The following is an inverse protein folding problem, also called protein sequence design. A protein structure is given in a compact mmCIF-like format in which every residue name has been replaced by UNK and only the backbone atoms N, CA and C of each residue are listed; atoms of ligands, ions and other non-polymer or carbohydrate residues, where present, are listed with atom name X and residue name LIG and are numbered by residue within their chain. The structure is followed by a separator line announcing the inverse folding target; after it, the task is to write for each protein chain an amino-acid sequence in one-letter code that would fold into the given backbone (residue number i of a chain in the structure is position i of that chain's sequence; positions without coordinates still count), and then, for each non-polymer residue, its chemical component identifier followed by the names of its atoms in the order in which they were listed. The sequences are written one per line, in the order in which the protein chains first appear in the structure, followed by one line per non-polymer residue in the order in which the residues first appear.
data_IF_089897341114
#
_entry.id   IF_089897341114
#
_cell.length_a   1.000
_cell.length_b   1.000
_cell.length_c   1.000
_cell.angle_alpha   90.00
_cell.angle_beta   90.00
_cell.angle_gamma   90.00
#
_symmetry.space_group_name_H-M   'P 1'
#
loop_
_entity.id
_entity.type
_entity.pdbx_description
1 polymer ?
#
# COMPACT_ATOMS: atom_id res chain seq x y z
N UNK A 1 -38.61 -13.60 23.64
CA UNK A 1 -39.07 -14.04 25.02
C UNK A 1 -40.52 -14.22 25.32
N UNK A 2 -41.44 -13.02 24.97
CA UNK A 2 -42.60 -13.39 24.83
C UNK A 2 -43.31 -15.13 24.34
N UNK A 3 -42.93 -15.58 23.13
CA UNK A 3 -42.97 -16.75 22.43
C UNK A 3 -42.42 -17.64 23.45
N UNK A 4 -41.32 -17.66 23.96
CA UNK A 4 -40.81 -18.81 24.76
C UNK A 4 -41.55 -18.79 26.73
N UNK A 5 -42.11 -17.65 26.93
CA UNK A 5 -42.92 -17.93 28.38
C UNK A 5 -44.28 -18.60 27.76
N UNK A 6 -44.52 -18.71 26.62
CA UNK A 6 -45.72 -19.53 26.05
C UNK A 6 -45.69 -20.51 26.24
N UNK A 7 -44.78 -21.04 25.70
CA UNK A 7 -44.46 -22.93 25.55
C UNK A 7 -44.21 -23.13 26.87
N UNK A 8 -44.02 -22.43 27.49
CA UNK A 8 -42.89 -22.81 29.25
C UNK A 8 -45.04 -23.33 29.74
N UNK A 9 -45.85 -22.56 29.43
CA UNK A 9 -46.98 -22.33 30.80
C UNK A 9 -47.48 -23.58 30.09
N UNK A 10 -47.90 -23.81 28.36
CA UNK A 10 -48.45 -24.79 28.13
C UNK A 10 -47.68 -26.07 28.42
N UNK A 11 -46.87 -26.34 28.40
CA UNK A 11 -46.22 -27.63 29.37
C UNK A 11 -46.12 -27.55 30.78
N UNK A 12 -46.30 -26.66 31.22
CA UNK A 12 -46.43 -26.60 32.79
C UNK A 12 -48.50 -27.44 33.06
N UNK A 13 -49.01 -27.21 32.13
CA UNK A 13 -50.05 -27.52 32.20
C UNK A 13 -50.62 -29.12 32.29
N UNK A 14 -49.11 -29.74 31.64
CA UNK A 14 -49.64 -31.03 31.14
C UNK A 14 -49.37 -32.19 32.29
N UNK A 15 -48.39 -31.70 33.51
CA UNK A 15 -48.76 -32.30 34.50
C UNK A 15 -47.13 -33.64 34.35
N UNK A 16 -46.66 -33.31 33.05
CA UNK A 16 -45.28 -34.09 33.01
C UNK A 16 -43.75 -34.07 33.59
N UNK A 17 -43.98 -32.31 34.23
CA UNK A 17 -42.83 -32.11 35.00
C UNK A 17 -43.02 -32.06 36.50
N UNK A 18 -43.77 -32.05 36.76
CA UNK A 18 -43.99 -31.72 38.20
C UNK A 18 -43.47 -32.79 39.63
N UNK A 19 -41.90 -33.19 38.88
CA UNK A 19 -40.85 -34.16 40.13
C UNK A 19 -39.53 -33.65 39.33
N UNK A 20 -39.60 -32.44 38.45
CA UNK A 20 -38.42 -32.25 37.90
C UNK A 20 -37.72 -31.08 38.88
N UNK A 21 -36.89 -30.85 39.91
CA UNK A 21 -36.52 -30.11 40.75
C UNK A 21 -35.68 -29.06 39.90
N UNK A 22 -36.25 -28.00 39.63
CA UNK A 22 -35.56 -27.17 38.57
C UNK A 22 -33.83 -26.82 39.14
N UNK A 23 -33.05 -27.48 38.42
CA UNK A 23 -31.54 -27.50 39.17
C UNK A 23 -31.08 -25.88 38.96
N UNK A 24 -30.68 -25.32 39.94
CA UNK A 24 -30.01 -23.88 39.80
C UNK A 24 -29.29 -23.45 38.07
N UNK A 25 -29.34 -23.26 37.49
CA UNK A 25 -28.36 -23.00 36.22
C UNK A 25 -27.91 -21.54 36.75
N UNK A 26 -27.94 -21.04 37.45
CA UNK A 26 -27.82 -19.61 37.69
C UNK A 26 -26.01 -19.73 38.12
N UNK A 27 -25.25 -19.22 36.78
CA UNK A 27 -23.69 -19.22 36.66
C UNK A 27 -23.08 -18.03 37.10
N UNK A 28 -22.61 -17.22 38.40
CA UNK A 28 -21.63 -16.46 38.44
C UNK A 28 -20.13 -16.36 37.79
N UNK A 29 -20.45 -15.52 37.10
CA UNK A 29 -19.00 -15.41 36.31
C UNK A 29 -18.22 -14.16 36.97
N UNK A 30 -17.37 -14.93 37.36
CA UNK A 30 -16.10 -13.62 38.37
C UNK A 30 -16.07 -12.83 37.13
N UNK A 31 -16.25 -11.03 37.76
CA UNK A 31 -15.99 -10.02 36.52
C UNK A 31 -14.61 -10.08 36.79
N UNK A 32 -13.54 -10.40 35.92
CA UNK A 32 -12.33 -10.14 35.71
C UNK A 32 -11.87 -8.65 35.09
N UNK A 33 -11.87 -7.87 36.30
CA UNK A 33 -11.43 -6.64 35.78
C UNK A 33 -10.14 -7.05 34.84
N UNK A 34 -10.15 -6.26 33.25
CA UNK A 34 -9.09 -6.51 32.84
C UNK A 34 -8.54 -5.06 33.57
N UNK A 35 -7.28 -4.93 34.19
CA UNK A 35 -6.67 -3.40 34.31
C UNK A 35 -6.25 -3.40 33.25
N UNK A 36 -6.91 -1.97 32.03
CA UNK A 36 -6.07 -1.62 30.93
C UNK A 36 -5.03 -0.73 31.86
N UNK A 37 -3.86 -1.21 31.82
CA UNK A 37 -2.82 -0.26 32.11
C UNK A 37 -2.72 0.98 30.50
N UNK A 38 -2.99 1.72 31.06
CA UNK A 38 -2.68 3.22 30.04
C UNK A 38 -1.49 3.62 29.90
N UNK A 39 -0.86 2.74 28.34
CA UNK A 39 0.65 3.27 28.24
C UNK A 39 0.57 4.74 28.47
N UNK A 40 2.17 4.86 28.52
CA UNK A 40 2.79 6.19 29.09
C UNK A 40 2.85 7.24 27.53
N UNK A 41 2.49 8.55 27.80
CA UNK A 41 2.51 9.20 26.85
C UNK A 41 3.83 9.26 25.47
N UNK A 42 5.12 8.91 26.34
CA UNK A 42 6.17 8.70 25.76
C UNK A 42 5.98 7.10 24.46
N UNK A 43 5.52 6.72 25.25
CA UNK A 43 5.28 4.80 24.13
C UNK A 43 4.07 5.22 23.05
N UNK A 44 3.08 6.00 23.53
CA UNK A 44 2.52 6.47 22.49
C UNK A 44 2.93 6.86 21.28
N UNK A 45 3.43 7.93 21.92
CA UNK A 45 4.76 8.82 20.71
C UNK A 45 5.41 7.72 19.85
N UNK A 46 6.20 6.91 20.36
CA UNK A 46 7.07 6.36 19.59
C UNK A 46 6.44 4.95 18.75
N UNK A 47 5.31 5.05 19.42
CA UNK A 47 4.13 4.28 17.80
C UNK A 47 3.87 5.24 17.02
N UNK A 48 3.43 6.44 17.16
CA UNK A 48 2.93 6.86 16.17
C UNK A 48 4.28 7.51 15.25
N UNK A 49 5.54 7.99 16.08
CA UNK A 49 6.73 7.97 14.98
C UNK A 49 6.67 6.67 14.02
N UNK A 50 6.53 5.64 14.64
CA UNK A 50 6.83 4.17 13.70
C UNK A 50 5.68 4.54 12.39
N UNK A 51 4.67 4.98 12.79
CA UNK A 51 3.56 5.31 11.83
C UNK A 51 3.79 6.79 10.57
N UNK A 52 4.89 7.21 10.92
CA UNK A 52 5.42 8.49 10.09
C UNK A 52 4.21 9.92 10.52
N UNK A 53 4.00 9.68 11.85
CA UNK A 53 3.31 10.27 12.36
C UNK A 53 4.16 11.16 13.79
N UNK A 54 4.81 11.85 13.34
CA UNK A 54 5.68 12.53 14.41
C UNK A 54 5.02 13.76 14.93
N UNK A 55 4.33 14.06 14.34
CA UNK A 55 3.46 16.06 14.06
C UNK A 55 1.91 15.43 14.59
N UNK A 56 1.45 16.47 15.39
CA UNK A 56 0.10 16.35 15.24
C UNK A 56 -0.46 16.80 13.83
N UNK A 57 -0.10 17.61 13.24
CA UNK A 57 -0.74 17.56 11.74
C UNK A 57 -0.99 15.95 10.97
N UNK A 58 -0.14 15.21 11.39
CA UNK A 58 0.01 13.58 10.49
C UNK A 58 -0.82 13.09 11.11
N UNK A 59 -1.41 13.41 12.60
CA UNK A 59 -2.42 12.35 12.98
C UNK A 59 -3.96 12.82 12.16
N UNK A 60 -4.22 12.11 10.91
CA UNK A 60 -5.59 12.46 10.04
C UNK A 60 -6.84 11.61 10.41
N UNK A 61 -6.95 10.94 11.86
CA UNK A 61 -7.64 10.55 12.30
C UNK A 61 -8.99 10.12 11.52
N UNK A 62 -8.68 9.53 10.73
CA UNK A 62 -9.15 9.37 9.11
C UNK A 62 -10.35 8.05 9.89
N UNK A 63 -10.57 6.93 10.70
CA UNK A 63 -11.08 6.04 11.16
C UNK A 63 -10.92 4.68 10.48
N UNK A 64 -10.23 4.63 9.20
CA UNK A 64 -10.06 3.96 8.46
C UNK A 64 -9.42 2.47 8.77
N UNK A 65 -9.10 2.65 10.10
CA UNK A 65 -8.01 1.54 10.84
C UNK A 65 -9.03 0.68 12.00
N UNK A 66 -10.78 1.63 12.16
CA UNK A 66 -11.84 1.27 12.96
C UNK A 66 -11.42 1.67 14.70
N UNK A 67 -10.11 2.68 14.79
CA UNK A 67 -10.14 3.44 16.08
C UNK A 67 -10.72 4.94 15.22
N UNK A 68 -10.93 5.37 16.15
CA UNK A 68 -11.61 6.87 16.12
C UNK A 68 -10.30 8.14 16.19
N UNK A 69 -9.31 7.82 16.38
CA UNK A 69 -8.31 8.57 16.90
C UNK A 69 -6.83 8.17 16.15
N UNK A 70 -5.68 8.55 15.71
CA UNK A 70 -4.22 7.90 15.84
C UNK A 70 -3.47 7.67 16.88
N UNK A 71 -4.24 8.07 17.92
CA UNK A 71 -3.66 7.70 19.55
C UNK A 71 -4.35 6.77 20.07
N UNK A 72 -5.60 6.26 19.81
CA UNK A 72 -6.05 5.32 20.23
C UNK A 72 -5.71 4.10 19.58
N UNK A 73 -5.51 4.27 18.21
CA UNK A 73 -5.01 3.17 17.49
C UNK A 73 -3.44 3.23 18.30
N UNK A 74 -2.78 3.87 18.68
CA UNK A 74 -1.30 3.59 18.78
C UNK A 74 -1.74 2.90 20.49
N UNK A 75 -2.44 3.16 21.43
CA UNK A 75 -2.61 2.44 22.40
C UNK A 75 -2.82 0.59 22.13
N UNK A 76 -3.89 0.64 21.15
CA UNK A 76 -4.06 -0.42 20.46
C UNK A 76 -3.06 -1.48 20.18
N UNK A 77 -2.16 -0.61 19.47
CA UNK A 77 -0.88 -1.43 19.38
C UNK A 77 -0.04 -1.80 20.35
N UNK A 78 0.19 -1.23 21.43
CA UNK A 78 0.79 -1.40 22.69
C UNK A 78 0.56 -2.40 23.42
N UNK A 79 -1.08 -2.20 23.66
CA UNK A 79 -1.95 -3.50 24.17
C UNK A 79 -1.50 -4.68 23.17
N UNK A 80 -0.88 -5.23 21.81
CA UNK A 80 -1.26 -6.46 21.41
C UNK A 80 -2.72 -6.63 20.78
N UNK A 81 -3.38 -5.35 20.38
CA UNK A 81 -4.92 -5.51 19.82
C UNK A 81 -5.09 -4.69 18.93
N UNK A 82 -4.09 -4.52 17.78
CA UNK A 82 -3.68 -3.80 16.66
C UNK A 82 -2.59 -4.20 15.67
N UNK A 83 -2.31 -4.14 15.03
CA UNK A 83 -1.10 -3.62 13.91
C UNK A 83 -0.91 -2.45 13.72
N UNK A 84 0.57 -2.13 13.16
CA UNK A 84 0.51 -1.02 12.45
C UNK A 84 0.01 -1.31 10.58
N UNK A 85 0.21 -2.22 10.53
CA UNK A 85 -0.32 -2.32 9.08
C UNK A 85 -1.50 -2.10 8.84
N UNK A 86 -2.48 -2.25 9.55
CA UNK A 86 -3.74 -1.52 9.91
C UNK A 86 -4.33 -0.23 9.51
N UNK A 87 -3.11 0.37 9.35
CA UNK A 87 -3.27 1.97 9.08
C UNK A 87 -2.94 2.42 7.78
N UNK A 88 -4.41 2.45 6.70
CA UNK A 88 -4.25 2.51 5.32
C UNK A 88 -2.79 3.90 4.90
N UNK A 89 -3.30 4.82 5.77
CA UNK A 89 -2.13 6.08 5.21
C UNK A 89 -0.92 5.40 5.68
N UNK A 90 -0.65 4.85 6.38
CA UNK A 90 0.83 4.13 6.75
C UNK A 90 1.17 2.96 5.59
N UNK A 91 0.65 1.85 4.86
CA UNK A 91 0.29 1.27 4.59
C UNK A 91 0.78 1.99 2.81
N UNK A 92 -0.20 2.49 2.37
CA UNK A 92 0.23 3.49 1.52
C UNK A 92 1.12 3.48 1.46
N UNK A 93 1.65 4.45 2.39
CA UNK A 93 3.19 5.12 2.44
C UNK A 93 4.45 4.29 2.46
N UNK A 94 4.17 3.43 3.06
CA UNK A 94 5.31 2.17 3.33
C UNK A 94 5.35 1.67 1.80
N UNK A 95 4.11 1.52 0.93
CA UNK A 95 4.61 0.83 -0.22
C UNK A 95 5.04 1.53 -1.36
N UNK A 96 4.79 2.71 -1.45
CA UNK A 96 5.27 3.92 -1.89
C UNK A 96 6.46 4.15 -2.11
N UNK A 97 7.15 4.16 -0.52
CA UNK A 97 8.58 4.21 0.15
C UNK A 97 9.28 2.95 -1.09
N UNK A 98 8.80 2.03 -0.77
CA UNK A 98 9.33 0.51 -0.97
C UNK A 98 9.72 0.52 -2.48
N UNK A 99 8.27 0.81 -2.87
CA UNK A 99 8.51 0.49 -4.73
C UNK A 99 9.53 1.82 -5.13
N UNK A 100 9.20 3.09 -4.35
CA UNK A 100 10.99 4.45 -4.91
C UNK A 100 12.21 4.16 -4.44
N UNK A 101 12.23 3.22 -3.56
CA UNK A 101 13.80 2.31 -3.21
C UNK A 101 14.18 1.85 -4.14
N UNK A 102 13.36 0.56 -4.41
CA UNK A 102 13.96 -0.61 -5.50
C UNK A 102 14.11 0.40 -6.99
N UNK A 103 13.20 1.53 -7.39
CA UNK A 103 13.50 1.59 -8.73
C UNK A 103 14.44 2.82 -8.14
N UNK A 104 14.88 3.31 -7.57
CA UNK A 104 16.07 4.42 -7.71
C UNK A 104 17.30 3.34 -7.07
N UNK A 105 17.26 2.48 -6.56
CA UNK A 105 19.03 1.75 -6.16
C UNK A 105 19.05 0.91 -7.24
N UNK A 106 17.94 0.05 -8.30
CA UNK A 106 18.23 -0.61 -9.18
C UNK A 106 19.72 0.38 -10.66
N UNK A 107 20.85 -0.28 -10.86
CA UNK A 107 21.60 0.02 -11.65
C UNK A 107 21.21 0.21 -13.45
N UNK A 108 20.14 -0.45 -13.83
CA UNK A 108 18.98 -0.12 -14.78
C UNK A 108 18.09 1.39 -14.67
N UNK A 109 18.42 2.21 -15.71
CA UNK A 109 17.45 3.05 -15.85
C UNK A 109 16.29 2.43 -16.05
N UNK A 110 15.23 3.00 -15.64
CA UNK A 110 13.72 2.67 -15.63
C UNK A 110 13.11 3.93 -16.46
N UNK A 111 12.06 3.91 -17.54
CA UNK A 111 11.72 5.06 -17.44
C UNK A 111 9.64 4.55 -17.83
N UNK A 112 8.87 5.05 -17.56
CA UNK A 112 7.40 4.85 -17.89
C UNK A 112 7.01 6.21 -18.37
N UNK A 113 6.40 5.64 -19.72
CA UNK A 113 5.75 6.61 -20.54
C UNK A 113 4.31 6.29 -20.76
N UNK A 114 3.15 7.45 -20.52
CA UNK A 114 2.06 7.43 -21.56
C UNK A 114 1.68 6.86 -22.70
N UNK A 115 0.60 6.57 -22.88
CA UNK A 115 0.00 6.13 -24.45
C UNK A 115 0.40 7.16 -25.23
N UNK A 116 0.26 8.74 -25.01
CA UNK A 116 0.92 9.95 -25.29
C UNK A 116 2.19 9.96 -25.39
N UNK A 117 2.63 8.97 -25.34
CA UNK A 117 4.80 9.48 -25.59
C UNK A 117 5.34 10.11 -24.25
N UNK A 118 4.70 10.79 -23.29
CA UNK A 118 4.67 11.27 -22.17
C UNK A 118 5.72 10.84 -21.20
N UNK A 119 6.64 11.35 -20.72
CA UNK A 119 7.41 10.73 -19.13
C UNK A 119 6.71 10.94 -18.11
N UNK A 120 6.18 9.72 -17.73
CA UNK A 120 5.55 9.79 -16.67
C UNK A 120 6.19 9.59 -15.40
N UNK A 121 7.38 9.04 -15.34
CA UNK A 121 8.00 8.33 -14.45
C UNK A 121 9.69 7.69 -14.81
N UNK A 122 10.65 8.06 -13.95
CA UNK A 122 12.09 8.50 -14.68
C UNK A 122 13.07 7.64 -13.20
N UNK A 123 13.64 7.19 -13.58
CA UNK A 123 14.71 6.95 -11.88
C UNK A 123 15.49 7.61 -11.77
N UNK A 124 17.28 7.39 -11.06
CA UNK A 124 18.36 7.98 -11.02
C UNK A 124 18.92 7.67 -12.14
N UNK A 125 18.77 6.16 -12.38
CA UNK A 125 20.12 5.36 -13.37
C UNK A 125 19.57 5.89 -14.96
N UNK A 126 18.37 6.09 -15.25
CA UNK A 126 17.93 6.30 -16.44
C UNK A 126 18.26 7.74 -16.39
N UNK A 127 18.00 9.08 -15.66
CA UNK A 127 18.51 10.18 -15.80
C UNK A 127 20.06 10.21 -16.13
N UNK A 128 21.00 9.65 -15.23
CA UNK A 128 22.45 9.42 -15.66
C UNK A 128 22.76 8.69 -17.09
N UNK A 129 22.12 7.67 -17.32
CA UNK A 129 22.02 7.06 -18.61
C UNK A 129 22.06 8.50 -19.56
N UNK A 130 21.03 8.96 -19.76
CA UNK A 130 20.58 10.20 -20.42
C UNK A 130 21.08 11.78 -20.12
N UNK A 131 21.82 11.40 -19.20
CA UNK A 131 22.35 13.19 -18.58
C UNK A 131 21.59 14.55 -18.46
N UNK A 132 20.70 13.88 -17.96
CA UNK A 132 19.73 14.68 -17.21
C UNK A 132 19.43 15.48 -16.05
N UNK A 133 19.42 16.91 -16.33
CA UNK A 133 20.18 17.77 -14.42
C UNK A 133 19.05 17.58 -13.71
N UNK A 134 17.99 18.24 -14.22
CA UNK A 134 16.50 18.19 -13.52
C UNK A 134 15.57 17.03 -14.07
N UNK A 135 14.91 16.39 -12.68
CA UNK A 135 13.66 15.29 -13.52
C UNK A 135 12.52 16.08 -13.67
N UNK A 136 12.35 17.69 -13.03
CA UNK A 136 11.04 17.89 -13.27
C UNK A 136 10.99 18.64 -14.50
N UNK A 137 11.94 18.82 -15.31
CA UNK A 137 12.45 18.79 -16.83
C UNK A 137 12.26 18.87 -17.77
N UNK A 138 11.72 17.05 -17.53
CA UNK A 138 11.63 16.06 -18.04
C UNK A 138 10.32 15.28 -17.85
N UNK A 139 9.34 15.25 -16.71
CA UNK A 139 8.20 14.81 -16.08
C UNK A 139 7.15 15.73 -17.02
N UNK A 140 6.23 15.05 -17.35
CA UNK A 140 5.31 15.17 -18.85
C UNK A 140 5.88 15.64 -19.86
N UNK A 141 6.77 15.98 -20.52
CA UNK A 141 7.59 16.05 -21.43
C UNK A 141 7.22 14.97 -22.59
N UNK A 142 7.01 15.46 -23.98
CA UNK A 142 7.33 14.18 -24.88
C UNK A 142 8.74 13.79 -24.97
N UNK A 143 8.79 11.99 -25.20
CA UNK A 143 9.52 11.14 -25.14
C UNK A 143 11.06 11.48 -26.23
N UNK A 144 10.22 12.20 -27.52
CA UNK A 144 11.21 12.35 -28.57
C UNK A 144 12.22 13.81 -28.41
N UNK A 145 11.58 14.46 -27.06
CA UNK A 145 12.87 15.23 -26.79
C UNK A 145 13.86 15.00 -26.02
N UNK A 146 13.93 13.51 -25.74
CA UNK A 146 14.84 12.66 -24.53
C UNK A 146 15.54 11.49 -26.19
N UNK A 147 14.60 10.87 -26.62
CA UNK A 147 15.15 9.78 -27.44
C UNK A 147 14.27 9.78 -28.76
N UNK A 148 14.84 8.40 -29.36
CA UNK A 148 13.74 8.09 -30.80
C UNK A 148 12.81 7.37 -30.08
N UNK A 149 11.63 7.85 -30.48
CA UNK A 149 10.24 7.23 -30.19
C UNK A 149 9.68 6.40 -30.98
N UNK A 150 10.38 6.06 -31.89
CA UNK A 150 10.51 4.56 -33.40
C UNK A 150 9.99 3.39 -32.38
N UNK A 151 10.73 2.73 -31.16
CA UNK A 151 10.78 1.97 -31.00
C UNK A 151 9.54 1.82 -30.20
N UNK A 152 9.37 2.58 -29.23
CA UNK A 152 8.24 2.79 -28.45
C UNK A 152 6.34 2.67 -29.28
N UNK A 153 6.64 3.65 -30.51
CA UNK A 153 5.76 3.09 -31.56
C UNK A 153 5.41 2.08 -31.94
N UNK A 154 6.62 1.41 -32.48
CA UNK A 154 6.44 0.31 -32.82
C UNK A 154 5.77 -1.10 -31.52
N UNK A 155 6.30 -1.00 -30.74
CA UNK A 155 5.88 -1.84 -29.43
C UNK A 155 4.18 -1.35 -29.33
N UNK A 156 3.94 -0.22 -29.29
CA UNK A 156 2.25 0.25 -29.46
C UNK A 156 1.61 -0.54 -30.63
N UNK A 157 2.24 -0.20 -31.54
CA UNK A 157 1.37 -0.39 -32.78
C UNK A 157 1.17 -2.09 -33.25
N UNK A 158 2.71 -2.67 -32.88
CA UNK A 158 2.37 -4.15 -32.84
C UNK A 158 1.67 -5.01 -31.59
N UNK A 159 1.70 -4.70 -30.18
CA UNK A 159 1.53 -4.54 -29.21
C UNK A 159 2.34 -5.83 -28.85
N UNK A 160 4.10 -6.22 -29.53
CA UNK A 160 4.67 -6.87 -29.19
C UNK A 160 5.95 -6.28 -28.18
N UNK A 161 6.58 -6.88 -27.64
CA UNK A 161 7.72 -6.38 -26.80
C UNK A 161 8.97 -6.26 -27.50
N UNK A 162 9.50 -5.44 -27.32
CA UNK A 162 11.08 -5.55 -27.77
C UNK A 162 12.26 -5.76 -26.34
N UNK A 163 13.25 -6.43 -26.34
CA UNK A 163 14.21 -6.96 -25.41
C UNK A 163 15.42 -7.29 -26.00
N UNK A 164 16.27 -6.63 -25.31
CA UNK A 164 17.64 -6.29 -24.99
C UNK A 164 17.77 -6.15 -26.57
N UNK A 165 17.21 -4.67 -27.30
CA UNK A 165 17.85 -4.01 -28.61
C UNK A 165 18.48 -3.08 -27.89
N UNK A 166 19.90 -3.45 -28.81
CA UNK A 166 21.30 -2.43 -28.40
C UNK A 166 20.80 -1.54 -29.25
N UNK A 167 21.27 -0.48 -28.87
CA UNK A 167 21.11 1.25 -29.48
C UNK A 167 22.65 1.79 -29.34
N UNK A 168 22.88 2.53 -29.92
CA UNK A 168 23.83 3.88 -29.48
C UNK A 168 22.97 4.91 -29.37
N UNK A 169 22.93 5.75 -28.69
CA UNK A 169 22.28 7.30 -28.23
C UNK A 169 23.54 7.80 -28.29
N UNK A 170 23.51 8.54 -29.99
CA UNK A 170 24.59 9.15 -30.12
C UNK A 170 24.51 10.78 -29.58
N UNK A 171 23.15 11.45 -29.09
CA UNK A 171 23.26 12.85 -28.20
C UNK A 171 24.08 12.53 -26.96
N UNK A 172 23.90 10.98 -26.22
CA UNK A 172 24.80 10.78 -24.69
C UNK A 172 25.99 10.28 -25.23
N UNK A 173 26.87 10.05 -26.32
CA UNK A 173 27.36 8.70 -26.48
C UNK A 173 27.63 7.73 -25.84
N UNK A 174 26.43 7.07 -25.82
CA UNK A 174 26.19 5.87 -24.93
C UNK A 174 25.66 4.53 -25.81
N UNK A 175 26.69 3.66 -25.48
CA UNK A 175 25.63 2.11 -25.84
C UNK A 175 24.42 1.64 -24.39
N UNK A 176 23.23 1.43 -25.32
CA UNK A 176 22.64 0.86 -23.93
C UNK A 176 21.65 -0.26 -24.74
N UNK A 177 21.56 -1.25 -23.77
CA UNK A 177 20.57 -2.30 -23.61
C UNK A 177 19.30 -2.34 -23.62
N UNK A 178 18.00 -2.08 -24.52
CA UNK A 178 16.82 -1.67 -23.79
C UNK A 178 15.89 -2.78 -24.18
N UNK A 179 15.17 -3.04 -23.50
CA UNK A 179 13.69 -3.70 -23.19
C UNK A 179 12.59 -2.48 -23.25
N UNK A 180 11.81 -2.67 -23.79
CA UNK A 180 10.61 -1.84 -23.75
C UNK A 180 9.14 -3.10 -24.08
N UNK A 181 8.84 -2.33 -23.08
CA UNK A 181 6.95 -3.42 -22.59
C UNK A 181 6.10 -2.38 -22.50
N UNK A 182 5.38 -3.03 -23.54
CA UNK A 182 4.00 -1.88 -23.43
C UNK A 182 2.84 -2.78 -22.61
N UNK A 183 2.58 -2.67 -21.34
CA UNK A 183 0.89 -2.60 -20.81
C UNK A 183 -0.13 -2.01 -20.58
N UNK A 184 -0.76 -2.86 -21.70
CA UNK A 184 -2.28 -2.54 -22.16
C UNK A 184 -3.09 -2.26 -20.88
N UNK A 185 -3.03 -3.03 -19.82
CA UNK A 185 -3.93 -3.05 -18.85
C UNK A 185 -3.73 -1.28 -18.05
N UNK A 186 -2.47 -0.75 -18.19
CA UNK A 186 -2.47 0.18 -17.30
C UNK A 186 -2.19 1.20 -18.46
N UNK A 187 -2.32 1.33 -19.29
CA UNK A 187 -2.09 2.38 -20.45
C UNK A 187 -0.24 3.06 -20.88
N UNK A 188 0.52 2.10 -20.24
CA UNK A 188 1.49 2.35 -19.96
C UNK A 188 2.66 1.59 -21.16
N UNK A 189 3.75 2.54 -21.30
CA UNK A 189 5.21 1.92 -21.66
C UNK A 189 6.72 1.53 -21.00
N UNK A 190 6.78 0.84 -20.79
CA UNK A 190 8.03 0.69 -19.56
C UNK A 190 9.16 0.52 -20.78
N UNK A 191 10.33 1.48 -19.99
CA UNK A 191 11.26 1.23 -21.04
C UNK A 191 12.15 1.29 -19.93
N UNK A 192 13.71 -0.35 -19.79
CA UNK A 192 14.07 -0.47 -18.88
C UNK A 192 15.45 -0.38 -20.25
N UNK A 193 16.32 0.22 -19.40
CA UNK A 193 17.70 0.55 -20.04
C UNK A 193 19.18 0.20 -19.33
N UNK A 194 19.75 -0.47 -19.75
CA UNK A 194 21.41 -0.94 -19.36
C UNK A 194 22.30 -0.37 -20.08
N UNK A 195 23.26 0.57 -19.52
CA UNK A 195 24.31 1.28 -20.31
C UNK A 195 25.41 0.06 -20.44
N UNK A 196 25.90 -0.54 -21.35
CA UNK A 196 26.58 -1.41 -22.08
C UNK A 196 27.70 -0.70 -22.56
N UNK A 197 28.19 0.65 -22.38
CA UNK A 197 29.70 1.50 -22.52
C UNK A 197 30.76 1.26 -22.43
#
# INVERSE_FOLDING_TARGET
VIHERRAVDEFAGSGRFDTVELADMTKSLPFISMQKTMPGSKAIEEILRKMNKSDPSQELNCGSCGYDTCREKAVAILQGKADLTMCLPYLKEKAESFSDNIINNTPNGIMVLSEDLEVQQINKASSEIINIKSLSDVMGCPVVRILDPVSYLEVMSTGENIHNKRTYLAEYGKYVEETIIYDKRYHIIMSIMSDIT
#
